data_IF_605355547688
#
_entry.id   IF_605355547688
#
_cell.length_a   1.000
_cell.length_b   1.000
_cell.length_c   1.000
_cell.angle_alpha   90.00
_cell.angle_beta   90.00
_cell.angle_gamma   90.00
#
_symmetry.space_group_name_H-M   'P 1'
#
loop_
_entity.id
_entity.type
_entity.pdbx_description
1 polymer ?
#
# COMPACT_ATOMS: atom_id res chain seq x y z
N UNK A 1 -1.82 9.64 13.78
CA UNK A 1 -2.14 8.49 12.85
C UNK A 1 -1.70 7.10 13.68
N UNK A 2 -2.25 6.53 13.96
CA UNK A 2 -2.13 5.07 14.69
C UNK A 2 -1.95 4.17 13.76
N UNK A 3 -0.74 3.16 14.28
CA UNK A 3 -0.27 2.06 13.75
C UNK A 3 -1.88 1.35 12.93
N UNK A 4 -2.70 0.97 13.58
CA UNK A 4 -3.81 0.50 12.85
C UNK A 4 -4.95 0.77 12.79
N UNK A 5 -5.01 2.11 12.39
CA UNK A 5 -5.94 3.49 11.86
C UNK A 5 -4.95 3.22 10.11
N UNK A 6 -3.53 3.27 10.45
CA UNK A 6 -3.00 3.22 9.11
C UNK A 6 -2.82 1.94 8.47
N UNK A 7 -2.99 0.76 9.38
CA UNK A 7 -3.25 -0.60 8.34
C UNK A 7 -4.42 -1.02 7.59
N UNK A 8 -5.64 -0.51 8.50
CA UNK A 8 -6.92 -0.30 7.90
C UNK A 8 -7.14 0.30 6.85
N UNK A 9 -6.26 1.79 6.48
CA UNK A 9 -6.36 2.54 5.34
C UNK A 9 -5.89 1.73 4.21
N UNK A 10 -4.67 0.84 4.97
CA UNK A 10 -3.89 0.17 3.55
C UNK A 10 -5.09 -1.39 3.39
N UNK A 11 -5.55 -1.49 3.94
CA UNK A 11 -6.32 -3.04 3.31
C UNK A 11 -7.53 -2.53 2.78
N UNK A 12 -7.45 -1.13 3.25
CA UNK A 12 -8.94 -0.73 2.74
C UNK A 12 -8.40 -0.75 0.59
N UNK A 13 -7.47 0.02 0.50
CA UNK A 13 -7.06 -0.03 -0.42
C UNK A 13 -6.53 -1.25 -1.22
N UNK A 14 -5.55 -2.04 -0.49
CA UNK A 14 -5.68 -3.21 -1.07
C UNK A 14 -6.64 -3.82 -1.95
N UNK A 15 -8.24 -4.00 -0.79
CA UNK A 15 -8.99 -4.78 -1.35
C UNK A 15 -9.69 -4.18 -2.79
N UNK A 16 -9.62 -2.60 -2.98
CA UNK A 16 -10.87 -2.14 -3.32
C UNK A 16 -9.33 -2.36 -4.92
N UNK A 17 -8.12 -2.56 -5.25
CA UNK A 17 -7.33 -2.69 -6.36
C UNK A 17 -7.46 -4.33 -6.63
N UNK A 18 -7.24 -4.83 -5.36
CA UNK A 18 -7.42 -6.75 -5.87
C UNK A 18 -9.09 -6.70 -6.45
N UNK A 19 -10.06 -5.83 -6.13
CA UNK A 19 -11.18 -5.65 -6.73
C UNK A 19 -11.08 -5.56 -8.34
N UNK A 20 -10.55 -4.23 -8.27
CA UNK A 20 -10.89 -3.30 -9.83
C UNK A 20 -9.48 -3.72 -10.42
N UNK A 21 -8.65 -4.06 -10.10
CA UNK A 21 -7.11 -4.15 -10.86
C UNK A 21 -6.56 -3.33 -11.06
N UNK A 22 -5.55 -3.32 -12.27
CA UNK A 22 -4.68 -2.05 -12.52
C UNK A 22 -5.19 -1.31 -14.13
N UNK A 23 -5.82 -1.72 -14.56
CA UNK A 23 -5.93 -1.28 -15.97
C UNK A 23 -6.90 -0.04 -15.99
N UNK A 24 -7.27 0.60 -15.08
CA UNK A 24 -7.74 1.76 -14.84
C UNK A 24 -6.76 2.48 -13.30
N UNK A 25 -5.86 3.40 -13.60
CA UNK A 25 -5.19 3.74 -12.05
C UNK A 25 -6.13 5.25 -11.49
N UNK A 26 -6.98 5.21 -10.51
CA UNK A 26 -7.45 6.21 -9.75
C UNK A 26 -6.29 7.27 -9.80
N UNK A 27 -6.15 8.31 -9.82
CA UNK A 27 -5.23 9.34 -9.17
C UNK A 27 -5.55 9.64 -8.01
N UNK A 28 -6.67 9.55 -7.29
CA UNK A 28 -7.28 9.39 -6.09
C UNK A 28 -6.62 8.47 -5.19
N UNK A 29 -6.17 7.28 -5.49
CA UNK A 29 -5.85 6.36 -5.01
C UNK A 29 -4.26 6.42 -4.94
N UNK A 30 -3.75 6.76 -5.72
CA UNK A 30 -1.99 7.04 -5.73
C UNK A 30 -1.96 8.56 -4.71
N UNK A 31 -2.67 9.66 -4.61
CA UNK A 31 -2.62 10.62 -3.45
C UNK A 31 -2.88 9.85 -2.30
N UNK A 32 -3.97 9.70 -1.98
CA UNK A 32 -3.93 8.72 -0.86
C UNK A 32 -2.82 7.94 -0.18
N UNK A 33 -2.49 6.97 -0.95
CA UNK A 33 -0.97 6.06 -0.92
C UNK A 33 0.30 7.08 -0.60
N UNK A 34 0.30 8.02 -1.51
CA UNK A 34 1.66 9.23 -1.16
C UNK A 34 1.20 9.80 0.61
N UNK A 35 0.21 10.09 0.65
CA UNK A 35 -0.05 10.72 2.52
C UNK A 35 -0.26 9.67 3.38
N UNK A 36 0.03 8.41 2.98
CA UNK A 36 -0.04 7.52 3.70
C UNK A 36 1.66 6.75 4.05
N UNK A 37 2.29 6.77 2.51
CA UNK A 37 3.61 7.04 2.99
C UNK A 37 4.38 8.18 3.48
N UNK A 38 4.12 9.16 3.43
CA UNK A 38 4.42 10.29 4.15
C UNK A 38 4.37 9.95 6.08
N UNK A 39 2.98 9.51 6.36
CA UNK A 39 2.84 9.05 7.24
C UNK A 39 3.35 8.13 8.39
N UNK A 40 3.72 7.05 7.41
CA UNK A 40 4.66 5.71 8.03
C UNK A 40 5.48 6.65 8.12
N UNK A 41 6.12 7.66 7.34
CA UNK A 41 8.00 7.80 7.40
C UNK A 41 7.50 8.55 8.92
N UNK A 42 6.77 9.74 9.32
CA UNK A 42 6.72 9.93 10.65
C UNK A 42 6.95 9.29 11.67
N UNK A 43 6.44 8.49 11.42
CA UNK A 43 5.83 7.21 12.49
C UNK A 43 7.06 6.01 12.73
N UNK A 44 8.14 6.15 12.13
CA UNK A 44 9.09 5.49 11.74
C UNK A 44 9.18 3.80 11.09
N UNK A 45 8.15 3.94 10.69
CA UNK A 45 7.76 2.59 9.42
C UNK A 45 8.20 2.99 8.32
N UNK A 46 9.36 2.60 8.45
CA UNK A 46 10.33 2.59 7.05
C UNK A 46 10.26 1.05 5.84
N UNK A 47 9.87 0.17 6.70
CA UNK A 47 9.61 -0.42 5.38
C UNK A 47 8.27 -0.38 4.42
N UNK A 48 7.29 0.32 5.53
CA UNK A 48 5.91 0.59 5.05
C UNK A 48 5.98 1.36 4.27
N UNK A 49 6.95 2.95 4.40
CA UNK A 49 7.10 3.96 3.68
C UNK A 49 7.55 3.05 2.28
N UNK A 50 8.78 2.14 2.41
CA UNK A 50 8.98 2.13 1.46
C UNK A 50 8.35 0.92 0.05
N UNK A 51 7.71 0.68 0.96
CA UNK A 51 6.70 -0.60 -0.16
C UNK A 51 5.32 0.06 -0.64
N UNK A 52 4.48 1.06 0.31
CA UNK A 52 3.25 1.81 -0.12
C UNK A 52 4.40 3.30 -1.36
N UNK A 53 5.63 3.52 -1.06
CA UNK A 53 5.83 4.44 -2.12
C UNK A 53 6.04 3.44 -3.50
N UNK A 54 6.63 2.10 -3.05
CA UNK A 54 7.01 1.59 -4.43
C UNK A 54 5.60 1.04 -5.17
N UNK A 55 4.44 0.88 -4.62
CA UNK A 55 3.52 1.09 -4.87
C UNK A 55 2.53 1.85 -6.18
N UNK A 56 2.54 3.25 -5.39
CA UNK A 56 2.11 4.65 -5.38
C UNK A 56 3.43 4.57 -7.18
N UNK A 57 4.56 4.39 -7.20
CA UNK A 57 5.30 4.84 -7.97
C UNK A 57 5.08 3.83 -9.42
N UNK A 58 4.81 2.71 -9.28
CA UNK A 58 4.21 1.44 -10.04
C UNK A 58 3.13 1.81 -10.38
N UNK A 59 1.95 2.40 -9.88
CA UNK A 59 1.01 3.15 -11.05
C UNK A 59 0.80 3.89 -11.15
N UNK A 60 1.83 5.35 -10.82
CA UNK A 60 2.06 6.44 -12.01
C UNK A 60 2.74 5.67 -13.36
N UNK A 61 3.47 4.80 -13.15
CA UNK A 61 4.44 4.42 -14.09
C UNK A 61 2.78 3.53 -14.77
N UNK A 62 2.10 3.29 -14.47
CA UNK A 62 0.83 2.56 -15.31
C UNK A 62 0.63 3.20 -15.95
N UNK A 63 -0.12 4.39 -15.40
CA UNK A 63 -1.05 5.52 -15.72
C UNK A 63 0.00 6.18 -16.59
N UNK A 64 1.28 6.00 -17.59
CA UNK A 64 1.98 6.77 -17.79
C UNK A 64 2.09 5.42 -19.61
N UNK A 65 1.91 4.70 -19.32
CA UNK A 65 1.85 3.75 -20.22
C UNK A 65 3.61 2.57 -20.01
N UNK A 66 4.48 2.95 -18.90
CA UNK A 66 5.42 2.45 -18.86
C UNK A 66 5.77 1.17 -18.02
N UNK A 67 4.79 1.07 -17.18
CA UNK A 67 4.72 -0.65 -16.87
C UNK A 67 3.55 -1.28 -17.33
N UNK A 68 3.23 -2.56 -17.02
CA UNK A 68 1.82 -3.22 -16.90
C UNK A 68 1.69 -3.60 -15.77
N UNK A 69 0.06 -3.78 -15.76
CA UNK A 69 -0.85 -4.34 -14.18
C UNK A 69 -0.27 -5.44 -13.59
N UNK A 70 1.27 -6.45 -14.30
CA UNK A 70 1.92 -7.32 -13.46
C UNK A 70 3.06 -6.89 -12.23
N UNK A 71 3.56 -5.96 -13.10
CA UNK A 71 4.32 -5.39 -11.47
C UNK A 71 3.18 -4.38 -10.39
N UNK A 72 2.26 -3.94 -11.14
CA UNK A 72 1.19 -3.52 -10.09
C UNK A 72 0.62 -4.48 -9.13
N UNK A 73 0.58 -5.53 -9.39
CA UNK A 73 -0.02 -6.71 -8.89
C UNK A 73 1.39 -7.09 -7.92
N UNK A 74 2.84 -7.34 -8.42
CA UNK A 74 3.57 -7.87 -7.43
C UNK A 74 3.63 -6.87 -6.31
N UNK A 75 3.76 -5.36 -6.38
CA UNK A 75 3.80 -4.75 -5.60
C UNK A 75 2.67 -4.56 -4.32
N UNK A 76 1.34 -4.92 -5.04
CA UNK A 76 0.75 -4.80 -4.32
C UNK A 76 0.38 -6.20 -3.21
N UNK A 77 0.84 -7.37 -4.27
CA UNK A 77 0.98 -8.29 -3.02
C UNK A 77 2.28 -8.36 -2.08
N UNK A 78 3.41 -7.68 -2.27
CA UNK A 78 4.03 -7.34 -1.24
C UNK A 78 3.49 -6.87 0.22
N UNK A 79 3.15 -5.33 -0.52
CA UNK A 79 2.33 -4.33 0.47
C UNK A 79 1.24 -5.22 1.19
N UNK A 80 0.23 -6.27 0.65
CA UNK A 80 -0.44 -6.98 1.52
C UNK A 80 0.24 -8.31 2.71
N UNK A 81 1.11 -8.44 2.15
CA UNK A 81 2.10 -9.54 2.98
C UNK A 81 2.29 -9.14 4.30
N UNK A 82 3.06 -7.45 3.95
CA UNK A 82 3.47 -6.87 5.13
C UNK A 82 2.21 -6.28 6.01
N UNK A 83 1.26 -5.95 5.46
CA UNK A 83 0.53 -5.50 6.22
C UNK A 83 -0.29 -6.65 6.95
N UNK A 84 -0.94 -7.67 6.65
CA UNK A 84 -0.89 -8.93 6.87
C UNK A 84 0.06 -9.35 8.30
N UNK A 85 1.12 -9.19 8.07
CA UNK A 85 2.62 -9.30 8.92
C UNK A 85 1.97 -8.44 10.26
N UNK A 86 2.07 -7.12 9.84
CA UNK A 86 1.88 -6.28 10.77
C UNK A 86 0.67 -6.83 11.87
N UNK A 87 -0.45 -7.16 11.33
CA UNK A 87 -1.58 -7.40 12.12
C UNK A 87 -1.55 -9.12 12.96
N UNK A 88 -0.53 -10.05 12.49
CA UNK A 88 0.29 -10.94 12.94
C UNK A 88 0.79 -10.66 14.50
N UNK A 89 1.69 -9.42 14.73
CA UNK A 89 2.87 -9.08 15.45
C UNK A 89 1.83 -8.32 16.24
N UNK A 90 0.80 -7.30 16.20
CA UNK A 90 -0.24 -7.28 17.04
C UNK A 90 -0.88 -8.36 17.92
N UNK A 91 -1.23 -9.24 17.21
CA UNK A 91 -2.28 -10.49 17.67
C UNK A 91 -0.94 -11.53 18.92
N UNK A 92 0.35 -11.57 19.02
CA UNK A 92 1.49 -11.80 19.35
C UNK A 92 1.67 -11.23 20.69
N UNK A 93 1.26 -9.83 19.76
CA UNK A 93 2.20 -9.25 21.32
C UNK A 93 0.41 -8.52 22.65
N UNK A 94 -0.03 -9.50 22.11
CA UNK A 94 -1.54 -9.33 23.32
C UNK A 94 -1.50 -10.70 24.00
N UNK A 95 -0.30 -11.46 23.42
CA UNK A 95 -0.64 -12.65 24.18
C UNK A 95 0.34 -12.71 25.49
#
# INVERSE_FOLDING_TARGET
MTIEFLRSELKRIIIALTASGFDRVNSGTVEKLDKIAAVAEMIGMKEGKRLIGNLSNTMKAIQERKSGAASGTVRLMALDFYVEKLAGDEDMEEL
#
